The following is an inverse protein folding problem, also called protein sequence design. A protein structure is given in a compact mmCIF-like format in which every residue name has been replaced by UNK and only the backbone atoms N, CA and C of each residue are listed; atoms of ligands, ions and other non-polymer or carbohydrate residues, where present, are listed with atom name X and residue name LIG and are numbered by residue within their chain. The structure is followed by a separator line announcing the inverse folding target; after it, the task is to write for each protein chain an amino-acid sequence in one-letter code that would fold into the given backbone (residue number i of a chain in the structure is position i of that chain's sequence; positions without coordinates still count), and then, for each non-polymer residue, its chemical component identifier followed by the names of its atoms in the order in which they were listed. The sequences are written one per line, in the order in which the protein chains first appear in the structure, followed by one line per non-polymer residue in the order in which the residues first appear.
data_IF_789594225996
#
_entry.id   IF_789594225996
#
_cell.length_a   1.000
_cell.length_b   1.000
_cell.length_c   1.000
_cell.angle_alpha   90.00
_cell.angle_beta   90.00
_cell.angle_gamma   90.00
#
_symmetry.space_group_name_H-M   'P 1'
#
loop_
_entity.id
_entity.type
_entity.pdbx_description
1 polymer ?
#
# COMPACT_ATOMS: atom_id res chain seq x y z
N UNK A 1 19.79 -18.32 -7.32
CA UNK A 1 20.38 -17.10 -7.00
C UNK A 1 19.89 -15.64 -6.23
N UNK A 2 19.99 -15.23 -5.10
CA UNK A 2 19.64 -14.16 -4.35
C UNK A 2 19.84 -12.82 -5.15
N UNK A 3 19.56 -12.17 -5.71
CA UNK A 3 20.06 -10.98 -6.76
C UNK A 3 19.80 -10.08 -5.89
N UNK A 4 20.89 -9.67 -5.16
CA UNK A 4 21.10 -8.35 -4.32
C UNK A 4 20.68 -7.37 -4.92
N UNK A 5 19.52 -6.98 -5.59
CA UNK A 5 19.01 -6.07 -6.44
C UNK A 5 18.81 -4.98 -5.74
N UNK A 6 18.32 -4.88 -4.51
CA UNK A 6 17.82 -3.74 -3.58
C UNK A 6 19.35 -3.04 -2.22
N UNK A 7 20.58 -4.11 -2.59
CA UNK A 7 21.63 -3.94 -1.70
C UNK A 7 21.57 -2.46 -1.50
N UNK A 8 21.77 -2.49 -0.17
CA UNK A 8 21.98 -0.84 0.39
C UNK A 8 21.26 0.00 0.33
N UNK A 9 20.18 -0.22 -0.09
CA UNK A 9 18.73 0.58 -0.52
C UNK A 9 18.38 0.63 0.42
N UNK A 10 17.34 2.26 0.99
CA UNK A 10 17.23 2.50 2.24
C UNK A 10 15.32 2.49 1.90
N UNK A 11 14.84 1.92 2.87
CA UNK A 11 13.35 1.42 2.39
C UNK A 11 12.63 1.75 3.53
N UNK A 12 11.58 2.60 3.59
CA UNK A 12 10.18 2.67 4.49
C UNK A 12 10.02 2.20 3.90
N UNK A 13 8.70 0.99 5.01
CA UNK A 13 7.41 0.71 5.07
C UNK A 13 6.47 1.11 6.22
N UNK A 14 5.63 1.84 5.77
CA UNK A 14 4.19 2.06 6.81
C UNK A 14 3.16 0.99 6.51
N UNK A 15 3.19 0.49 8.21
CA UNK A 15 2.28 -0.50 8.14
C UNK A 15 2.67 -1.99 8.30
N UNK A 16 4.25 -2.16 8.40
CA UNK A 16 4.87 -3.48 8.12
C UNK A 16 5.19 -4.28 9.39
N UNK A 17 4.47 -3.99 10.27
CA UNK A 17 4.30 -5.02 11.40
C UNK A 17 3.76 -6.69 10.59
N UNK A 18 2.76 -6.50 9.49
CA UNK A 18 1.43 -7.77 9.73
C UNK A 18 1.27 -7.05 8.24
N UNK A 19 1.03 -8.59 7.60
CA UNK A 19 0.50 -9.13 6.32
C UNK A 19 1.06 -8.31 5.35
N UNK A 20 0.44 -7.83 4.43
CA UNK A 20 1.20 -7.20 3.06
C UNK A 20 2.44 -6.68 3.55
N UNK A 21 2.33 -5.35 4.09
CA UNK A 21 3.52 -4.86 4.56
C UNK A 21 4.50 -5.33 5.31
N UNK A 22 4.78 -6.14 5.85
CA UNK A 22 5.40 -6.98 6.49
C UNK A 22 5.93 -7.84 5.20
N UNK A 23 5.43 -8.55 4.56
CA UNK A 23 5.51 -9.45 3.45
C UNK A 23 6.75 -8.45 2.37
N UNK A 24 6.05 -6.98 2.12
CA UNK A 24 7.02 -6.36 1.43
C UNK A 24 8.43 -6.16 1.93
N UNK A 25 8.12 -5.66 3.26
CA UNK A 25 9.84 -5.25 4.33
C UNK A 25 11.06 -6.68 4.24
N UNK A 26 10.08 -7.57 4.48
CA UNK A 26 10.95 -8.87 4.51
C UNK A 26 11.49 -9.55 3.33
N UNK A 27 10.63 -9.00 1.95
CA UNK A 27 11.66 -9.27 0.77
C UNK A 27 12.38 -8.42 0.22
N UNK A 28 12.43 -6.73 0.51
CA UNK A 28 13.27 -6.17 0.71
C UNK A 28 14.47 -6.40 1.63
N UNK A 29 14.15 -7.22 2.71
CA UNK A 29 15.46 -7.18 3.20
C UNK A 29 16.23 -8.74 2.76
N UNK A 30 15.23 -9.54 2.23
CA UNK A 30 16.16 -10.50 1.59
C UNK A 30 16.96 -9.99 -0.05
N UNK A 31 16.68 -9.01 -0.29
CA UNK A 31 17.01 -8.53 -1.10
C UNK A 31 18.06 -7.29 -0.80
N UNK A 32 18.56 -7.61 0.29
CA UNK A 32 20.16 -6.56 0.49
C UNK A 32 19.72 -5.19 0.97
N UNK A 33 18.67 -5.05 1.12
CA UNK A 33 17.72 -3.23 1.54
C UNK A 33 18.17 -3.14 3.34
N UNK A 34 18.08 -1.74 3.44
CA UNK A 34 17.74 -1.57 4.99
C UNK A 34 16.58 -1.15 4.85
N UNK A 35 15.66 -1.42 5.58
CA UNK A 35 14.49 -1.66 5.87
C UNK A 35 13.81 -0.96 6.98
N UNK A 36 13.39 0.51 7.46
CA UNK A 36 13.01 0.89 8.82
C UNK A 36 11.39 0.85 8.61
N UNK A 37 10.66 -0.05 9.36
CA UNK A 37 9.26 -0.31 9.53
C UNK A 37 8.87 0.94 10.48
N UNK A 38 7.18 1.52 10.19
CA UNK A 38 6.74 2.34 11.25
C UNK A 38 5.43 1.46 11.12
N UNK A 39 4.93 0.98 12.76
CA UNK A 39 3.52 0.48 13.19
C UNK A 39 3.09 0.88 14.36
N UNK A 40 1.73 1.09 14.55
CA UNK A 40 1.19 0.71 15.86
C UNK A 40 1.25 -0.28 16.41
N UNK A 41 1.72 -1.17 16.08
CA UNK A 41 1.99 -2.72 17.08
C UNK A 41 2.91 -2.19 17.62
N UNK A 42 2.98 -3.37 18.66
CA UNK A 42 4.20 -3.29 19.33
C UNK A 42 5.04 -4.21 18.71
N UNK A 43 7.20 -3.60 18.77
CA UNK A 43 7.49 -5.06 17.87
C UNK A 43 8.96 -4.60 17.52
N UNK A 44 10.08 -5.01 17.21
CA UNK A 44 11.19 -4.81 16.95
C UNK A 44 11.40 -3.54 15.71
N UNK A 45 10.92 -2.49 15.77
CA UNK A 45 10.40 -1.27 14.56
C UNK A 45 10.02 -0.40 15.23
N UNK A 46 9.80 0.81 14.51
CA UNK A 46 9.23 2.13 15.52
C UNK A 46 7.86 2.18 15.23
N UNK A 47 7.37 2.22 16.69
CA UNK A 47 6.20 1.84 17.12
C UNK A 47 5.29 3.48 17.22
N UNK A 48 4.53 3.68 16.58
CA UNK A 48 3.83 4.98 16.90
C UNK A 48 2.50 4.89 15.67
N UNK A 49 1.46 5.89 15.96
CA UNK A 49 0.41 6.18 15.34
C UNK A 49 0.89 7.26 14.06
N UNK A 50 1.38 6.41 12.91
CA UNK A 50 0.92 7.67 11.97
C UNK A 50 -0.11 8.60 11.27
N UNK A 51 -1.30 9.14 12.06
CA UNK A 51 -1.77 9.87 11.95
C UNK A 51 -1.67 10.82 12.84
N UNK A 52 -0.83 10.88 13.68
CA UNK A 52 -0.13 11.51 14.51
C UNK A 52 1.64 12.45 13.98
N UNK A 53 0.82 13.95 13.70
CA UNK A 53 2.35 14.32 12.54
C UNK A 53 3.57 14.35 13.76
N UNK A 54 3.65 14.39 14.96
CA UNK A 54 5.18 14.74 15.49
C UNK A 54 5.83 12.85 15.76
N UNK A 55 5.02 11.77 15.37
CA UNK A 55 5.38 10.55 15.13
C UNK A 55 5.93 10.08 13.93
N UNK A 56 5.74 10.89 12.35
CA UNK A 56 5.90 10.89 11.61
C UNK A 56 7.44 11.76 11.45
N UNK A 57 7.22 12.75 12.19
CA UNK A 57 8.42 14.00 12.17
C UNK A 57 9.55 12.73 13.31
N UNK A 58 9.36 12.07 14.02
CA UNK A 58 10.45 11.91 14.77
C UNK A 58 10.97 10.53 13.99
N UNK A 59 9.97 9.59 12.89
CA UNK A 59 10.34 8.63 12.49
C UNK A 59 11.41 9.01 11.51
N UNK A 60 11.15 9.87 10.76
CA UNK A 60 11.70 10.42 9.19
C UNK A 60 13.27 11.01 10.27
N UNK A 61 12.86 11.85 11.26
CA UNK A 61 14.24 12.27 11.85
C UNK A 61 15.29 10.98 12.08
N UNK A 62 14.72 9.96 13.13
CA UNK A 62 14.98 9.16 13.51
C UNK A 62 16.29 8.31 11.60
N UNK A 63 15.29 7.82 10.40
CA UNK A 63 15.87 7.34 9.60
C UNK A 63 17.03 7.98 9.10
N UNK A 64 16.29 9.65 8.95
CA UNK A 64 17.77 10.78 8.53
C UNK A 64 19.02 10.64 9.49
N UNK A 65 18.85 10.61 11.06
CA UNK A 65 20.14 10.35 11.68
C UNK A 65 21.21 9.04 11.10
N UNK A 66 20.97 7.95 10.45
CA UNK A 66 21.81 7.36 10.08
C UNK A 66 21.90 6.90 8.57
N UNK A 67 21.09 7.74 7.71
CA UNK A 67 20.90 7.90 6.54
C UNK A 67 20.83 9.34 5.99
N UNK A 68 21.88 9.84 4.37
CA UNK A 68 21.74 10.83 3.88
C UNK A 68 20.66 10.95 2.43
N UNK A 69 20.09 9.43 2.52
CA UNK A 69 19.19 9.45 1.22
C UNK A 69 18.00 8.35 1.73
N UNK A 70 16.92 8.23 1.18
CA UNK A 70 15.82 7.55 1.32
C UNK A 70 15.58 6.87 -0.55
N UNK A 71 15.35 5.64 -0.78
CA UNK A 71 15.34 4.74 -1.94
C UNK A 71 13.95 4.43 -2.41
N UNK A 72 13.37 3.78 -1.22
CA UNK A 72 11.75 3.88 -1.28
C UNK A 72 10.87 4.36 -0.49
N UNK A 73 9.72 4.34 -0.35
CA UNK A 73 9.01 4.70 0.69
C UNK A 73 7.35 3.67 0.15
N UNK A 74 6.87 3.20 0.90
CA UNK A 74 6.25 2.44 0.60
C UNK A 74 5.13 2.52 2.19
N UNK A 75 4.06 3.45 1.03
CA UNK A 75 2.73 4.01 2.12
C UNK A 75 1.62 2.41 1.75
N UNK A 76 1.63 1.93 3.02
CA UNK A 76 1.15 0.83 3.49
C UNK A 76 -0.02 0.71 4.17
N UNK A 77 0.13 1.56 5.25
CA UNK A 77 -0.80 0.96 6.46
C UNK A 77 -2.31 1.55 6.83
N UNK A 78 -2.80 0.45 6.82
CA UNK A 78 -4.26 0.12 6.55
C UNK A 78 -5.55 1.52 7.69
N UNK A 79 -6.11 2.64 6.73
CA UNK A 79 -6.80 3.27 7.05
C UNK A 79 -8.10 2.42 7.93
N UNK A 80 -9.11 3.21 8.65
CA UNK A 80 -10.10 2.54 9.44
C UNK A 80 -11.11 2.17 8.66
N UNK A 81 -11.72 1.37 8.37
CA UNK A 81 -13.23 1.02 7.81
C UNK A 81 -14.27 0.97 8.42
N UNK A 82 -15.40 1.90 8.12
CA UNK A 82 -16.42 2.16 8.89
C UNK A 82 -17.55 2.87 7.87
N UNK A 83 -18.19 3.00 8.28
CA UNK A 83 -19.59 3.21 7.15
C UNK A 83 -20.37 3.85 7.67
N UNK A 84 -21.40 4.12 6.90
CA UNK A 84 -22.21 5.85 7.00
C UNK A 84 -23.21 5.95 8.65
N UNK A 85 -23.53 4.19 8.55
CA UNK A 85 -24.30 4.05 9.91
C UNK A 85 -23.83 4.31 10.96
N UNK A 86 -22.60 4.19 11.33
CA UNK A 86 -21.60 4.05 12.53
C UNK A 86 -20.65 4.91 12.24
N UNK A 87 -19.65 5.38 11.59
CA UNK A 87 -18.38 5.99 11.25
C UNK A 87 -18.68 7.38 11.96
N UNK A 88 -18.26 8.32 13.01
CA UNK A 88 -18.11 9.19 13.48
C UNK A 88 -17.58 10.42 12.52
N UNK A 89 -17.45 11.65 12.76
CA UNK A 89 -16.78 12.39 12.01
C UNK A 89 -15.26 12.30 12.14
N UNK A 90 -15.18 12.33 13.63
CA UNK A 90 -13.60 12.03 14.10
C UNK A 90 -12.79 10.59 13.37
N UNK A 91 -13.57 9.59 12.96
CA UNK A 91 -13.47 8.13 12.94
C UNK A 91 -13.17 8.39 11.09
N UNK A 92 -13.93 9.32 10.67
CA UNK A 92 -13.54 9.77 9.35
C UNK A 92 -12.51 10.18 8.52
N UNK A 93 -12.30 11.27 9.59
CA UNK A 93 -11.09 12.33 9.72
C UNK A 93 -9.86 11.50 10.11
N UNK A 94 -9.73 10.34 10.79
CA UNK A 94 -8.84 9.13 11.50
C UNK A 94 -8.54 8.59 9.97
N UNK A 95 -9.41 8.13 9.25
CA UNK A 95 -9.54 7.65 8.33
C UNK A 95 -8.57 8.21 6.86
N UNK A 96 -8.99 9.07 7.11
CA UNK A 96 -8.34 10.42 5.75
C UNK A 96 -6.51 10.40 5.95
N UNK A 97 -6.70 10.57 7.67
CA UNK A 97 -5.26 10.99 8.18
C UNK A 97 -4.52 10.14 7.94
N UNK A 98 -4.78 8.67 8.28
CA UNK A 98 -4.04 7.54 8.10
C UNK A 98 -3.93 7.29 6.40
N UNK A 99 -4.65 7.09 5.58
CA UNK A 99 -4.87 7.04 4.45
C UNK A 99 -4.17 7.83 3.32
N UNK A 100 -4.58 8.93 3.51
CA UNK A 100 -4.18 10.01 2.35
C UNK A 100 -3.08 11.23 2.99
N UNK A 101 -3.36 11.58 4.72
CA UNK A 101 -2.56 12.72 5.09
C UNK A 101 -1.16 12.36 5.54
N UNK A 102 -0.86 10.96 6.09
CA UNK A 102 0.34 10.37 6.49
C UNK A 102 1.21 10.46 5.16
N UNK A 103 0.57 9.61 4.67
CA UNK A 103 1.79 9.26 2.86
C UNK A 103 2.09 10.76 2.42
N UNK A 104 1.29 11.58 2.35
CA UNK A 104 1.62 12.82 1.61
C UNK A 104 2.60 13.48 2.25
N UNK A 105 2.79 13.49 3.62
CA UNK A 105 3.59 14.20 4.89
C UNK A 105 4.40 13.68 5.46
N UNK A 106 4.65 12.24 5.01
CA UNK A 106 6.01 11.92 5.43
C UNK A 106 6.96 11.74 3.28
N UNK A 107 6.07 12.05 2.61
CA UNK A 107 7.14 12.20 1.33
C UNK A 107 7.10 13.62 1.82
N UNK A 108 6.64 14.66 2.17
CA UNK A 108 7.18 16.24 2.51
C UNK A 108 8.06 15.99 3.27
N UNK A 109 7.92 14.98 3.72
CA UNK A 109 9.42 15.19 5.36
C UNK A 109 11.00 14.82 4.65
N UNK A 110 10.57 13.91 3.79
CA UNK A 110 11.78 13.23 3.37
C UNK A 110 12.01 13.31 1.65
N UNK A 111 11.16 14.14 1.28
CA UNK A 111 11.15 15.03 -0.54
C UNK A 111 12.84 15.12 -0.75
N UNK A 112 13.57 16.05 0.08
CA UNK A 112 14.52 16.25 -0.52
C UNK A 112 15.98 15.32 -0.09
N UNK A 113 15.49 14.38 0.90
CA UNK A 113 16.16 13.44 0.68
C UNK A 113 15.97 11.75 -0.28
N UNK A 114 15.06 12.31 -1.03
CA UNK A 114 15.40 11.21 -2.05
C UNK A 114 16.40 10.96 -2.48
N UNK A 115 17.02 9.45 -3.10
CA UNK A 115 17.42 9.08 -4.03
C UNK A 115 17.27 9.56 -5.13
N UNK A 116 18.12 9.80 -6.27
CA UNK A 116 18.02 9.79 -7.45
C UNK A 116 17.62 8.40 -8.32
N UNK A 117 16.61 8.85 -8.52
CA UNK A 117 15.42 8.03 -9.62
C UNK A 117 14.35 6.83 -7.94
N UNK A 118 14.82 7.29 -6.60
CA UNK A 118 13.21 6.47 -6.07
C UNK A 118 11.91 6.52 -6.05
N UNK A 119 11.44 5.22 -5.36
CA UNK A 119 10.28 5.07 -5.74
C UNK A 119 9.54 5.01 -4.75
N UNK A 120 7.95 5.61 -4.78
CA UNK A 120 7.08 5.63 -4.11
C UNK A 120 6.39 4.96 -4.57
N UNK A 121 5.62 3.71 -3.48
CA UNK A 121 4.50 2.77 -3.64
C UNK A 121 3.27 3.21 -2.25
N UNK A 122 2.44 4.02 -3.59
CA UNK A 122 1.22 4.04 -2.33
C UNK A 122 0.05 2.40 -2.32
N UNK A 123 -0.45 2.08 -1.33
CA UNK A 123 -0.90 0.67 -1.13
C UNK A 123 -2.84 1.03 -1.09
N UNK A 124 -3.55 1.20 -2.55
CA UNK A 124 -4.81 1.63 -2.59
C UNK A 124 -5.31 0.21 -2.42
N UNK A 125 -6.65 0.27 -3.22
CA UNK A 125 -7.70 -1.31 -2.41
C UNK A 125 -8.32 -1.00 -4.15
N UNK A 126 -8.74 -1.79 -4.44
CA UNK A 126 -9.72 -2.38 -5.56
C UNK A 126 -11.26 -1.53 -5.52
N UNK A 127 -11.07 -1.05 -4.48
CA UNK A 127 -12.29 -0.02 -3.32
C UNK A 127 -11.87 1.30 -3.79
N UNK A 128 -10.75 1.69 -4.38
CA UNK A 128 -10.62 2.93 -5.03
C UNK A 128 -12.23 3.20 -6.15
N UNK A 129 -12.29 2.29 -6.79
CA UNK A 129 -13.38 2.35 -8.05
C UNK A 129 -14.78 1.35 -7.59
N UNK A 130 -14.42 0.47 -7.08
CA UNK A 130 -15.66 0.19 -6.28
C UNK A 130 -16.06 -0.41 -4.86
N UNK A 131 -17.24 -0.61 -4.54
CA UNK A 131 -17.38 -0.33 -2.97
C UNK A 131 -18.56 -1.53 -2.43
N UNK A 132 -18.31 -1.67 -1.06
CA UNK A 132 -19.15 -2.04 -0.79
C UNK A 132 -20.13 -1.52 0.70
N UNK A 133 -21.60 -2.03 0.84
CA UNK A 133 -21.97 -0.93 1.60
C UNK A 133 -21.15 -0.83 3.43
N UNK A 134 -21.19 -0.05 3.91
CA UNK A 134 -20.50 0.11 5.25
C UNK A 134 -19.25 0.28 5.27
N UNK A 135 -18.51 0.79 3.90
CA UNK A 135 -17.04 1.04 3.90
C UNK A 135 -16.23 2.47 3.33
N UNK A 136 -17.29 3.61 3.21
CA UNK A 136 -17.25 4.95 3.19
C UNK A 136 -15.73 5.70 3.61
N UNK A 137 -15.26 5.26 4.83
CA UNK A 137 -14.12 5.94 5.60
C UNK A 137 -12.95 5.29 4.72
N UNK A 138 -13.28 3.85 4.41
CA UNK A 138 -11.95 3.15 3.75
C UNK A 138 -12.02 3.78 2.28
N UNK A 139 -13.22 3.80 1.40
CA UNK A 139 -13.03 3.99 0.15
C UNK A 139 -12.62 5.07 -0.47
N UNK A 140 -12.99 6.51 1.13
CA UNK A 140 -12.32 7.84 0.79
C UNK A 140 -10.83 7.79 0.60
N UNK A 141 -10.50 7.20 1.50
CA UNK A 141 -9.17 7.01 1.82
C UNK A 141 -8.16 6.35 0.77
N UNK A 142 -8.82 5.26 0.08
CA UNK A 142 -7.79 4.80 -1.05
C UNK A 142 -8.79 5.30 -2.73
N UNK A 143 -9.69 6.00 -2.25
CA UNK A 143 -9.75 6.48 -3.65
C UNK A 143 -9.14 7.81 -3.75
N UNK A 144 -8.63 8.95 -2.26
CA UNK A 144 -8.04 9.66 -1.78
C UNK A 144 -6.32 9.27 -2.38
N UNK A 145 -5.76 8.25 -1.88
CA UNK A 145 -4.18 8.03 -2.10
C UNK A 145 -4.25 7.46 -3.47
N UNK A 146 -5.02 6.91 -4.49
CA UNK A 146 -4.91 6.75 -5.71
C UNK A 146 -4.54 8.09 -6.43
N UNK A 147 -5.46 9.38 -5.91
CA UNK A 147 -5.59 10.41 -6.83
C UNK A 147 -3.58 10.90 -6.16
N UNK A 148 -3.72 10.92 -5.17
CA UNK A 148 -2.29 11.83 -4.60
C UNK A 148 -1.31 11.04 -5.40
N UNK A 149 -1.20 10.00 -5.61
CA UNK A 149 -0.45 9.29 -6.43
C UNK A 149 0.42 9.92 -7.89
N UNK A 150 -0.85 10.17 -8.48
CA UNK A 150 -0.45 11.19 -10.50
C UNK A 150 -0.02 12.66 -9.34
N UNK A 151 -0.63 13.16 -8.52
CA UNK A 151 -0.34 14.75 -8.30
C UNK A 151 0.88 14.44 -7.61
N UNK A 152 1.64 13.17 -6.82
CA UNK A 152 3.10 13.41 -6.36
C UNK A 152 4.23 13.17 -7.09
N UNK A 153 3.28 12.56 -8.68
CA UNK A 153 4.16 12.20 -9.55
C UNK A 153 4.92 12.57 -10.37
N UNK A 154 3.85 13.88 -10.87
CA UNK A 154 3.64 15.14 -11.53
C UNK A 154 4.82 16.19 -10.50
N UNK A 155 4.26 16.19 -9.42
CA UNK A 155 5.28 17.41 -8.35
C UNK A 155 7.00 16.60 -7.97
N UNK A 156 6.96 15.31 -8.06
CA UNK A 156 8.34 14.95 -7.80
C UNK A 156 9.22 14.56 -9.29
N UNK A 157 8.35 14.83 -11.11
CA UNK A 157 9.62 14.75 -11.66
C UNK A 157 10.47 14.51 -12.03
N UNK A 158 11.49 13.90 -12.23
CA UNK A 158 12.44 14.25 -12.75
C UNK A 158 13.26 13.61 -10.81
N UNK A 159 12.83 13.17 -9.81
CA UNK A 159 13.47 12.69 -8.70
C UNK A 159 13.18 11.62 -8.04
N UNK A 160 11.31 11.25 -8.12
CA UNK A 160 11.05 9.93 -7.79
C UNK A 160 10.23 9.27 -9.03
N UNK A 161 9.89 8.58 -8.64
CA UNK A 161 8.83 7.67 -9.31
C UNK A 161 7.36 7.49 -8.53
N UNK A 162 6.33 7.93 -8.53
CA UNK A 162 5.20 7.25 -7.83
C UNK A 162 4.00 6.62 -8.52
N UNK A 163 3.89 5.39 -7.85
CA UNK A 163 2.59 4.32 -8.13
C UNK A 163 2.17 4.13 -7.14
N UNK A 164 0.89 3.49 -7.52
CA UNK A 164 -0.01 2.80 -6.35
C UNK A 164 -0.78 1.49 -6.93
N UNK A 165 -0.72 0.96 -5.99
CA UNK A 165 -0.92 -0.53 -6.36
C UNK A 165 -2.30 -0.82 -5.58
N UNK A 166 -3.48 -1.30 -6.20
CA UNK A 166 -4.79 -1.24 -5.74
C UNK A 166 -5.04 -3.03 -5.84
N UNK A 167 -5.03 -3.52 -4.43
CA UNK A 167 -4.69 -4.96 -4.21
C UNK A 167 -6.47 -5.33 -4.08
N UNK A 168 -6.52 -6.80 -4.54
CA UNK A 168 -8.14 -6.98 -4.67
C UNK A 168 -7.91 -7.89 -3.28
N UNK A 169 -8.87 -9.20 -2.83
CA UNK A 169 -8.96 -9.63 -1.96
C UNK A 169 -7.57 -10.61 -1.72
N UNK A 170 -6.76 -10.06 -0.84
CA UNK A 170 -5.44 -10.87 -0.14
C UNK A 170 -6.05 -10.90 1.51
N UNK A 171 -5.71 -12.51 1.35
CA UNK A 171 -4.95 -13.07 2.28
C UNK A 171 -4.31 -12.75 2.79
N UNK A 172 -4.12 -13.15 4.21
CA UNK A 172 -2.66 -12.95 4.85
C UNK A 172 -2.43 -14.00 5.95
N UNK A 173 -4.04 -14.56 6.01
CA UNK A 173 -3.26 -15.40 6.73
C UNK A 173 -3.27 -16.96 6.25
N UNK A 174 -3.25 -16.95 4.59
CA UNK A 174 -2.38 -18.00 4.39
C UNK A 174 -3.52 -19.36 4.10
N UNK A 175 -5.31 -18.99 4.31
CA UNK A 175 -6.26 -19.37 4.53
C UNK A 175 -6.71 -20.74 3.28
N UNK A 176 -6.43 -21.77 3.27
CA UNK A 176 -7.00 -22.97 2.07
C UNK A 176 -9.24 -22.87 2.06
N UNK A 177 -9.08 -21.76 0.81
CA UNK A 177 -9.92 -21.87 0.77
C UNK A 177 -11.12 -23.00 -0.57
N UNK A 178 -12.30 -23.23 -0.05
CA UNK A 178 -12.97 -24.27 -1.05
C UNK A 178 -14.02 -23.52 -1.65
N UNK A 179 -14.92 -24.03 -2.62
CA UNK A 179 -15.84 -23.86 -3.47
C UNK A 179 -15.96 -22.71 -4.07
N UNK A 180 -16.87 -21.53 -3.88
CA UNK A 180 -17.08 -20.49 -4.65
C UNK A 180 -16.12 -19.42 -4.08
N UNK A 181 -15.67 -19.08 -3.02
CA UNK A 181 -14.20 -18.39 -2.16
C UNK A 181 -12.77 -18.63 -2.76
N UNK A 182 -12.47 -20.07 -3.33
CA UNK A 182 -11.28 -20.19 -3.71
C UNK A 182 -11.43 -19.75 -5.22
N UNK A 183 -12.22 -19.82 -6.10
CA UNK A 183 -12.64 -19.20 -7.86
C UNK A 183 -13.06 -18.27 -7.91
N UNK A 184 -13.72 -17.51 -7.06
CA UNK A 184 -14.82 -16.04 -7.37
C UNK A 184 -13.80 -15.17 -8.23
N UNK A 185 -12.17 -15.44 -8.15
CA UNK A 185 -11.10 -14.32 -9.33
C UNK A 185 -11.16 -15.20 -10.55
N UNK A 186 -11.20 -14.51 -11.48
CA UNK A 186 -10.80 -15.07 -12.59
C UNK A 186 -9.31 -15.99 -12.79
N UNK A 187 -8.44 -15.50 -11.62
CA UNK A 187 -7.28 -16.03 -11.36
C UNK A 187 -7.46 -17.40 -10.56
N UNK A 188 -8.28 -17.47 -10.37
CA UNK A 188 -8.86 -19.03 -9.63
C UNK A 188 -8.55 -19.60 -8.78
N UNK A 189 -7.81 -18.41 -8.06
CA UNK A 189 -7.74 -18.29 -6.23
C UNK A 189 -7.25 -17.18 -5.59
N UNK A 190 -7.95 -16.98 -4.42
CA UNK A 190 -7.61 -16.05 -3.40
C UNK A 190 -6.17 -15.33 -3.85
N UNK A 191 -6.20 -13.74 -3.80
CA UNK A 191 -4.44 -13.29 -3.13
C UNK A 191 -3.84 -13.81 -2.20
N UNK A 192 -2.29 -13.48 -2.14
CA UNK A 192 -1.79 -13.16 -0.69
C UNK A 192 -0.82 -12.19 -0.88
N UNK A 193 0.14 -12.03 0.25
CA UNK A 193 0.83 -10.95 0.29
C UNK A 193 1.74 -10.58 -0.71
N UNK A 194 2.20 -11.76 -1.54
CA UNK A 194 3.38 -12.41 -2.25
C UNK A 194 3.11 -11.52 -3.79
N UNK A 195 1.98 -11.77 -3.60
CA UNK A 195 1.20 -10.89 -5.72
C UNK A 195 1.31 -9.43 -5.52
N UNK A 196 1.29 -9.16 -3.98
CA UNK A 196 1.80 -7.40 -3.93
C UNK A 196 3.07 -7.42 -3.63
N UNK A 197 3.55 -7.92 -3.07
CA UNK A 197 5.26 -7.94 -2.82
C UNK A 197 6.02 -8.04 -3.63
N UNK A 198 5.78 -8.98 -4.91
CA UNK A 198 6.47 -9.26 -6.24
C UNK A 198 6.06 -7.92 -7.08
N UNK A 199 4.91 -6.79 -7.54
CA UNK A 199 5.10 -5.83 -8.08
C UNK A 199 5.58 -4.62 -7.38
N UNK A 200 5.23 -4.56 -6.02
CA UNK A 200 5.95 -3.42 -5.80
C UNK A 200 7.33 -3.56 -5.44
N UNK A 201 8.40 -4.74 -5.34
CA UNK A 201 9.76 -4.96 -6.17
C UNK A 201 9.88 -4.30 -7.79
N UNK A 202 9.04 -4.70 -8.65
CA UNK A 202 9.12 -4.69 -9.65
C UNK A 202 9.32 -3.17 -10.00
N UNK A 203 8.15 -2.49 -9.51
CA UNK A 203 7.93 -0.90 -9.29
C UNK A 203 8.85 -0.50 -8.97
N UNK A 204 9.32 -0.59 -8.20
CA UNK A 204 10.91 0.11 -7.24
C UNK A 204 12.16 -0.85 -8.06
N UNK A 205 12.39 -1.08 -8.81
CA UNK A 205 13.52 -1.81 -10.04
C UNK A 205 13.47 -1.00 -11.13
N UNK A 206 14.65 -0.95 -11.19
CA UNK A 206 15.07 -0.57 -12.86
C UNK A 206 14.52 -0.34 -14.01
N UNK A 207 13.63 -2.00 -13.87
CA UNK A 207 12.95 -2.63 -14.96
C UNK A 207 11.32 -1.32 -15.51
N UNK A 208 11.30 -0.76 -14.12
CA UNK A 208 9.93 0.03 -14.59
C UNK A 208 10.42 1.17 -14.24
N UNK A 209 11.52 1.63 -14.97
CA UNK A 209 11.61 3.50 -15.05
C UNK A 209 10.96 4.27 -15.77
N UNK A 210 10.16 3.57 -16.65
CA UNK A 210 9.25 4.67 -17.40
C UNK A 210 7.31 4.25 -17.03
N UNK A 211 7.53 3.91 -16.19
CA UNK A 211 6.16 3.76 -14.88
C UNK A 211 5.97 4.47 -13.79
N UNK A 212 5.64 5.68 -13.92
CA UNK A 212 5.21 7.01 -12.91
C UNK A 212 3.36 7.22 -13.37
N UNK A 213 3.15 7.88 -11.69
CA UNK A 213 1.33 8.08 -11.89
C UNK A 213 0.72 7.45 -12.08
N UNK A 214 1.16 5.78 -12.41
CA UNK A 214 0.19 4.72 -12.58
C UNK A 214 -0.71 4.24 -11.33
N UNK A 215 -1.73 3.64 -11.16
CA UNK A 215 -2.54 2.66 -10.53
C UNK A 215 -3.00 1.15 -10.87
N UNK A 216 -2.17 0.73 -10.13
CA UNK A 216 -2.25 -0.79 -10.65
C UNK A 216 -3.09 -1.60 -10.27
N UNK A 217 -4.04 -2.27 -10.77
CA UNK A 217 -4.62 -3.50 -10.18
C UNK A 217 -4.58 -4.43 -10.06
N UNK A 218 -3.70 -5.29 -8.72
CA UNK A 218 -3.64 -6.74 -8.33
C UNK A 218 -4.86 -7.59 -7.76
N UNK A 219 -5.76 -8.03 -8.33
CA UNK A 219 -6.97 -8.39 -8.00
C UNK A 219 -6.95 -9.73 -8.26
N UNK A 220 -6.63 -10.22 -9.15
CA UNK A 220 -7.28 -11.74 -10.07
C UNK A 220 -8.22 -11.72 -11.11
N UNK A 221 -8.12 -10.37 -11.38
CA UNK A 221 -9.36 -9.75 -12.35
C UNK A 221 -10.57 -9.67 -11.92
N UNK A 222 -10.67 -9.56 -10.38
CA UNK A 222 -11.93 -9.21 -9.88
C UNK A 222 -13.01 -7.87 -10.81
N UNK A 223 -11.89 -6.93 -10.51
CA UNK A 223 -12.90 -5.73 -11.21
C UNK A 223 -12.63 -5.89 -12.76
N UNK A 224 -12.43 -6.70 -13.30
CA UNK A 224 -12.90 -6.63 -14.48
C UNK A 224 -13.83 -7.88 -15.50
N UNK A 225 -14.11 -8.44 -13.94
CA UNK A 225 -15.57 -9.36 -14.52
C UNK A 225 -16.66 -9.02 -14.58
N UNK A 226 -17.14 -9.16 -15.66
CA UNK A 226 -18.90 -8.46 -15.25
C UNK A 226 -19.76 -9.90 -14.77
N UNK A 227 -20.78 -9.99 -14.07
CA UNK A 227 -21.43 -10.95 -13.04
C UNK A 227 -22.99 -10.50 -13.64
N UNK A 228 -23.83 -11.01 -14.21
CA UNK A 228 -25.06 -10.86 -13.80
C UNK A 228 -25.92 -11.87 -12.93
N UNK A 229 -27.28 -11.19 -12.43
CA UNK A 229 -27.86 -12.28 -11.37
C UNK A 229 -28.03 -13.78 -12.14
N UNK A 230 -27.93 -14.75 -11.49
CA UNK A 230 -27.78 -16.42 -11.76
C UNK A 230 -26.69 -16.95 -12.41
N UNK A 231 -25.54 -15.42 -12.92
CA UNK A 231 -24.76 -16.13 -13.41
C UNK A 231 -23.54 -17.00 -12.56
N UNK A 232 -23.17 -18.18 -12.91
CA UNK A 232 -22.02 -18.70 -12.20
C UNK A 232 -22.88 -19.10 -10.41
N UNK A 233 -24.09 -19.31 -10.27
CA UNK A 233 -24.77 -19.46 -9.30
C UNK A 233 -25.06 -17.93 -7.80
N UNK A 234 -24.43 -16.71 -8.64
CA UNK A 234 -24.72 -15.68 -7.94
C UNK A 234 -25.94 -14.95 -7.96
N UNK A 235 -26.48 -14.89 -6.88
CA UNK A 235 -28.12 -14.30 -6.42
C UNK A 235 -27.77 -13.17 -6.11
N UNK A 236 -28.55 -11.98 -6.15
CA UNK A 236 -28.61 -10.70 -5.60
C UNK A 236 -30.22 -11.01 -4.89
N UNK A 237 -30.08 -10.70 -3.08
CA UNK A 237 -31.00 -11.05 -2.17
C UNK A 237 -31.24 -9.74 -1.87
N UNK A 238 -32.50 -9.41 -1.74
CA UNK A 238 -32.65 -7.70 -1.33
C UNK A 238 -33.29 -7.59 -0.22
#
# INVERSE_FOLDING_TARGET
MQTDTFKDRVVIVTGGASGIGRCIADEFRKQGAVVYVIDKQEGDHFVGDIAQQEVLEAFAAKVLSKHARVDVIVNNALPLMRGIDECSYEEFQYALSVGVTAPFYLVKLLKDHLAEGASIINISSSRDRMSQPQTESYTAAKGGIAALTHALAVSLAGRARVNSISPGWIDTAYTVYEGPDATQQPAGRVGNPMDIAHMVLFLCSDKAGFVTGENICIDGGMTRQMIYHGDHGWTLEK
#
